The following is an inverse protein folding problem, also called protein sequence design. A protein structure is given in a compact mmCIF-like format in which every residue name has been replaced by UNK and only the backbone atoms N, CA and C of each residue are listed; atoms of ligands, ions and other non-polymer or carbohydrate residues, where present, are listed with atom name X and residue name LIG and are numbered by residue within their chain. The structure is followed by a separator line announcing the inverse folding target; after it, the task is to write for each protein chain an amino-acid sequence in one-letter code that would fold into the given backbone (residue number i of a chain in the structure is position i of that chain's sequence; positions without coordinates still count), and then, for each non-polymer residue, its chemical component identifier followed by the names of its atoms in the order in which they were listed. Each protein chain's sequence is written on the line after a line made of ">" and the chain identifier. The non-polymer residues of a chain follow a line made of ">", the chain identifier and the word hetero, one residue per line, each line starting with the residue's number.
data_IF_664995986875
#
_entry.id   IF_664995986875
#
_cell.length_a   1.000
_cell.length_b   1.000
_cell.length_c   1.000
_cell.angle_alpha   90.00
_cell.angle_beta   90.00
_cell.angle_gamma   90.00
#
_symmetry.space_group_name_H-M   'P 1'
#
loop_
_entity.id
_entity.type
_entity.pdbx_description
1 polymer ?
#
# COMPACT_ATOMS: atom_id res chain seq x y z
N UNK A 1 -1.51 -5.67 -16.94
CA UNK A 1 -1.88 -4.09 -17.35
C UNK A 1 -1.86 -3.69 -15.86
N UNK A 2 -1.93 -2.01 -16.14
CA UNK A 2 -2.17 -0.92 -14.64
C UNK A 2 -3.16 -0.54 -14.64
N UNK A 3 -3.93 0.03 -13.82
CA UNK A 3 -5.34 0.54 -14.03
C UNK A 3 -4.86 1.54 -12.90
N UNK A 4 -5.06 2.86 -13.26
CA UNK A 4 -5.13 4.26 -12.93
C UNK A 4 -6.49 4.52 -12.79
N UNK A 5 -7.05 5.40 -11.37
CA UNK A 5 -8.05 6.30 -11.14
C UNK A 5 -7.91 7.67 -11.31
N UNK A 6 -8.32 8.92 -12.12
CA UNK A 6 -7.64 10.11 -12.36
C UNK A 6 -8.99 10.67 -11.92
N UNK A 7 -8.87 11.83 -11.24
CA UNK A 7 -9.73 12.99 -11.92
C UNK A 7 -9.28 14.55 -12.96
N UNK A 8 -10.44 14.60 -13.65
CA UNK A 8 -10.16 15.38 -14.79
C UNK A 8 -11.22 16.16 -14.78
N UNK A 9 -11.59 17.39 -15.42
CA UNK A 9 -12.62 18.75 -15.29
C UNK A 9 -13.77 17.92 -15.76
N UNK A 10 -14.14 16.90 -16.41
CA UNK A 10 -15.19 15.92 -16.51
C UNK A 10 -15.66 15.15 -15.89
N UNK A 11 -14.78 14.75 -14.49
CA UNK A 11 -15.05 14.18 -13.45
C UNK A 11 -13.94 12.89 -13.27
N UNK A 12 -14.51 11.88 -12.23
CA UNK A 12 -13.19 10.92 -11.90
C UNK A 12 -13.70 9.70 -12.83
N UNK A 13 -12.26 9.36 -13.62
CA UNK A 13 -12.53 8.09 -14.49
C UNK A 13 -11.45 7.23 -14.02
N UNK A 14 -11.70 5.93 -14.91
CA UNK A 14 -10.77 4.51 -14.88
C UNK A 14 -9.97 4.63 -16.32
N UNK A 15 -8.62 3.78 -16.35
CA UNK A 15 -8.44 3.86 -17.08
C UNK A 15 -6.82 2.59 -17.58
N UNK A 16 -6.03 2.53 -18.82
CA UNK A 16 -5.14 1.43 -18.55
C UNK A 16 -4.27 3.39 -18.17
N UNK A 17 -3.51 2.74 -17.36
CA UNK A 17 -1.96 3.17 -17.22
C UNK A 17 -0.47 3.32 -17.76
N UNK A 18 -0.25 3.82 -19.21
CA UNK A 18 0.98 3.73 -19.94
C UNK A 18 2.06 4.94 -19.77
N UNK A 19 3.29 5.04 -19.15
CA UNK A 19 3.95 6.19 -18.89
C UNK A 19 3.65 7.63 -18.65
N UNK A 20 2.65 7.79 -18.25
CA UNK A 20 2.09 8.71 -17.90
C UNK A 20 1.08 9.40 -18.50
N UNK A 21 0.50 8.45 -19.50
CA UNK A 21 -0.90 8.73 -19.86
C UNK A 21 -1.83 7.43 -19.22
N UNK A 22 -2.73 7.78 -19.52
CA UNK A 22 -4.51 7.45 -19.09
C UNK A 22 -5.10 7.50 -19.94
N UNK A 23 -5.70 5.90 -20.77
CA UNK A 23 -6.41 5.50 -21.41
C UNK A 23 -7.85 5.02 -21.51
N UNK A 24 -8.88 6.08 -21.08
CA UNK A 24 -9.96 5.20 -20.65
C UNK A 24 -10.90 5.79 -21.52
N UNK A 25 -11.97 4.96 -21.49
CA UNK A 25 -13.56 5.15 -22.42
C UNK A 25 -13.45 6.46 -22.84
N UNK A 26 -13.20 7.63 -22.39
CA UNK A 26 -13.69 8.74 -22.80
C UNK A 26 -12.79 9.69 -23.93
N UNK A 27 -11.20 8.92 -23.58
CA UNK A 27 -10.04 9.91 -24.36
C UNK A 27 -8.31 9.31 -23.63
N UNK A 28 -7.99 9.64 -23.97
CA UNK A 28 -6.88 9.51 -23.49
C UNK A 28 -5.94 10.92 -22.80
N UNK A 29 -5.34 10.49 -21.57
CA UNK A 29 -4.91 12.09 -20.66
C UNK A 29 -3.58 11.97 -20.32
N UNK A 30 -2.63 12.67 -20.79
CA UNK A 30 -1.37 13.18 -20.37
C UNK A 30 -1.20 13.72 -19.50
N UNK A 31 -0.06 13.70 -18.69
CA UNK A 31 0.76 14.61 -17.51
C UNK A 31 0.18 16.32 -17.70
N UNK A 32 -0.45 16.31 -16.67
CA UNK A 32 -0.86 17.77 -16.61
C UNK A 32 -2.24 17.95 -17.22
N UNK A 33 -2.99 16.79 -17.72
CA UNK A 33 -3.89 16.85 -18.15
C UNK A 33 -5.44 16.31 -17.16
N UNK A 34 -5.09 15.34 -15.69
CA UNK A 34 -5.16 15.07 -15.15
C UNK A 34 -5.09 14.85 -13.45
N UNK A 35 -5.63 15.12 -12.12
CA UNK A 35 -4.73 14.54 -10.94
C UNK A 35 -5.32 12.99 -10.88
N UNK A 36 -3.71 12.48 -10.05
CA UNK A 36 -3.93 11.04 -9.82
C UNK A 36 -4.52 10.74 -8.58
N UNK A 37 -5.63 10.10 -8.55
CA UNK A 37 -6.51 9.65 -7.33
C UNK A 37 -5.72 8.12 -6.64
N UNK A 38 -6.13 7.87 -5.51
CA UNK A 38 -5.80 6.48 -5.07
C UNK A 38 -6.57 5.57 -6.10
N UNK A 39 -5.99 4.42 -6.23
CA UNK A 39 -6.55 3.76 -7.35
C UNK A 39 -7.88 2.59 -7.10
N UNK A 40 -7.77 2.81 -5.62
CA UNK A 40 -9.48 2.47 -4.97
C UNK A 40 -10.40 3.25 -4.03
N UNK A 41 -11.19 2.68 -3.56
CA UNK A 41 -11.63 3.37 -2.12
C UNK A 41 -11.97 2.41 -1.20
N UNK A 42 -11.37 1.54 -0.22
CA UNK A 42 -11.30 0.58 0.45
C UNK A 42 -12.52 0.74 1.75
N UNK A 43 -13.11 0.18 2.11
CA UNK A 43 -14.20 0.28 3.56
C UNK A 43 -13.57 -0.10 4.64
N UNK A 44 -12.04 -1.15 4.41
CA UNK A 44 -11.00 -0.81 5.22
C UNK A 44 -9.36 -1.56 4.65
N UNK A 45 -8.83 -1.38 5.21
CA UNK A 45 -7.27 -1.71 4.77
C UNK A 45 -6.76 -2.99 6.50
N UNK A 46 -7.23 -4.35 5.24
CA UNK A 46 -6.05 -5.33 6.79
C UNK A 46 -4.69 -5.38 6.44
N UNK A 47 -4.18 -5.00 7.43
CA UNK A 47 -2.46 -4.89 7.05
C UNK A 47 -1.62 -5.57 8.28
N UNK A 48 -0.85 -6.44 7.48
CA UNK A 48 0.08 -7.20 8.12
C UNK A 48 1.15 -6.62 8.82
N UNK A 49 1.88 -7.02 9.91
CA UNK A 49 2.98 -6.30 10.48
C UNK A 49 3.79 -8.00 10.47
N UNK A 50 5.33 -7.42 10.59
CA UNK A 50 6.16 -8.54 11.00
C UNK A 50 6.51 -9.74 10.26
N UNK A 51 6.40 -9.63 8.91
CA UNK A 51 6.28 -10.20 7.84
C UNK A 51 8.36 -10.37 6.57
N UNK A 52 8.85 -9.89 7.34
CA UNK A 52 10.27 -10.08 6.97
C UNK A 52 11.13 -9.97 7.21
N UNK A 53 12.13 -10.93 7.48
CA UNK A 53 13.08 -11.29 8.13
C UNK A 53 14.02 -10.61 8.54
N UNK A 54 14.86 -9.70 8.07
CA UNK A 54 15.91 -8.75 7.94
C UNK A 54 15.21 -7.78 9.01
N UNK A 55 13.91 -7.24 8.62
CA UNK A 55 13.36 -6.40 9.71
C UNK A 55 12.68 -7.12 11.48
N UNK A 56 12.61 -8.51 11.41
CA UNK A 56 12.51 -8.61 12.55
C UNK A 56 13.39 -9.02 13.26
N UNK A 57 14.66 -9.18 12.80
CA UNK A 57 16.04 -9.41 13.19
C UNK A 57 16.49 -8.15 13.80
N UNK A 58 16.40 -6.91 12.88
CA UNK A 58 16.32 -5.91 13.14
C UNK A 58 15.80 -5.12 14.75
N UNK A 59 13.97 -5.48 14.47
CA UNK A 59 13.61 -5.00 15.64
C UNK A 59 13.23 -6.03 16.72
N UNK A 60 14.29 -7.22 17.27
CA UNK A 60 14.48 -8.14 17.97
C UNK A 60 13.20 -8.54 18.25
N UNK A 61 12.34 -8.87 16.93
CA UNK A 61 11.04 -8.91 17.78
C UNK A 61 11.01 -10.86 17.35
N UNK A 62 9.94 -11.57 17.63
CA UNK A 62 9.34 -12.60 17.47
C UNK A 62 9.25 -13.21 15.87
N UNK A 63 9.17 -14.24 15.31
CA UNK A 63 8.83 -14.49 14.20
C UNK A 63 7.56 -15.01 14.62
N UNK A 64 6.14 -14.70 14.15
CA UNK A 64 5.13 -14.95 14.36
C UNK A 64 4.60 -16.41 13.55
N UNK A 65 3.98 -17.09 14.08
CA UNK A 65 3.35 -18.31 13.90
C UNK A 65 2.05 -18.20 12.89
N UNK A 66 1.60 -17.17 13.28
CA UNK A 66 0.46 -16.61 12.40
C UNK A 66 0.27 -15.03 12.10
N UNK A 67 -0.11 -14.72 10.63
CA UNK A 67 -0.37 -13.14 10.52
C UNK A 67 -0.93 -12.30 11.58
N UNK A 68 0.27 -11.25 11.60
CA UNK A 68 0.45 -10.58 13.18
C UNK A 68 -0.57 -9.18 12.32
N UNK A 69 -1.50 -9.30 12.51
CA UNK A 69 -2.26 -7.88 11.64
C UNK A 69 -3.47 -6.78 12.26
N UNK A 70 -3.41 -5.94 11.93
CA UNK A 70 -4.27 -4.97 12.36
C UNK A 70 -5.46 -4.01 11.29
N UNK A 71 -5.87 -3.27 11.70
CA UNK A 71 -6.95 -2.79 10.45
C UNK A 71 -7.20 -0.85 10.60
N UNK A 72 -7.24 -0.49 9.23
CA UNK A 72 -7.01 1.05 9.11
C UNK A 72 -8.30 1.41 8.74
N UNK A 73 -8.78 2.82 9.15
CA UNK A 73 -9.90 2.83 8.65
C UNK A 73 -9.84 3.68 7.29
N UNK A 74 -10.88 3.90 6.41
CA UNK A 74 -11.48 4.35 4.97
C UNK A 74 -10.64 5.61 5.28
N UNK A 75 -10.68 6.11 6.40
CA UNK A 75 -10.15 8.02 6.31
C UNK A 75 -8.74 7.66 6.43
N UNK A 76 -7.67 6.16 6.58
CA UNK A 76 -6.45 6.62 6.66
C UNK A 76 -6.23 6.71 4.89
N UNK A 77 -6.89 6.24 3.82
CA UNK A 77 -6.62 6.83 2.76
C UNK A 77 -6.47 7.95 2.30
N UNK A 78 -5.67 8.08 1.44
CA UNK A 78 -4.47 9.40 1.12
C UNK A 78 -4.30 9.05 -0.56
N UNK A 79 -4.02 10.19 -1.39
CA UNK A 79 -3.90 9.80 -3.03
C UNK A 79 -2.19 9.97 -3.03
N UNK A 80 -1.90 9.48 -4.10
CA UNK A 80 -0.45 9.76 -4.50
C UNK A 80 -0.25 11.46 -5.23
N UNK A 81 0.79 11.60 -5.01
CA UNK A 81 1.18 13.30 -5.69
C UNK A 81 0.50 14.33 -4.65
N UNK A 82 -0.23 14.14 -3.28
CA UNK A 82 -0.80 14.51 -2.54
C UNK A 82 0.13 14.55 -1.75
N UNK A 83 0.09 16.31 -0.73
CA UNK A 83 0.81 16.03 0.09
C UNK A 83 0.52 15.07 1.15
N UNK A 84 1.27 14.58 2.57
CA UNK A 84 0.82 14.59 3.40
C UNK A 84 0.95 14.73 4.54
N UNK A 85 -0.61 15.45 5.17
CA UNK A 85 -0.33 15.79 6.11
C UNK A 85 0.35 15.61 7.39
N UNK A 86 1.42 16.36 8.17
CA UNK A 86 2.35 15.64 9.22
C UNK A 86 0.97 15.64 10.32
N UNK A 87 1.07 14.49 11.08
CA UNK A 87 -0.35 14.50 12.14
C UNK A 87 0.44 15.52 13.44
N UNK A 88 -0.35 16.40 13.80
CA UNK A 88 -0.41 17.49 14.91
C UNK A 88 -0.02 16.93 16.20
N UNK A 89 -0.41 15.70 16.17
CA UNK A 89 -0.52 14.65 17.78
C UNK A 89 0.75 14.09 18.05
N UNK A 90 1.58 14.23 16.71
CA UNK A 90 2.81 13.34 16.72
C UNK A 90 3.79 14.01 16.50
N UNK A 91 5.30 13.76 16.94
CA UNK A 91 6.59 14.02 16.54
C UNK A 91 7.38 13.09 15.55
N UNK A 92 6.77 11.91 15.97
CA UNK A 92 7.65 10.90 15.37
C UNK A 92 6.99 10.03 14.16
N UNK A 93 6.82 10.76 13.50
CA UNK A 93 5.65 10.16 12.20
C UNK A 93 7.18 9.12 11.75
N UNK A 94 7.05 7.91 11.18
CA UNK A 94 7.60 6.89 10.45
C UNK A 94 6.93 5.86 9.08
N UNK A 95 7.64 5.37 8.40
CA UNK A 95 6.40 4.86 7.01
C UNK A 95 7.09 3.46 6.97
N UNK A 96 5.95 3.01 5.77
CA UNK A 96 6.49 1.35 5.59
C UNK A 96 5.77 1.47 4.27
N UNK A 97 7.04 1.02 3.15
CA UNK A 97 6.91 0.62 2.09
C UNK A 97 6.06 -0.47 1.87
N UNK A 98 5.17 -0.96 1.24
CA UNK A 98 4.39 -2.26 1.59
C UNK A 98 3.20 -2.45 0.55
N UNK A 99 3.73 -3.83 -0.06
CA UNK A 99 2.62 -4.36 -0.83
C UNK A 99 1.19 -4.65 -0.63
N UNK A 100 0.59 -4.55 -1.30
CA UNK A 100 -1.26 -4.69 -1.16
C UNK A 100 -1.91 -5.02 -1.93
N UNK A 101 -2.76 -6.15 -1.93
CA UNK A 101 -3.42 -6.88 -2.58
C UNK A 101 -4.79 -5.70 -2.69
N UNK A 102 -5.52 -5.68 -4.04
CA UNK A 102 -6.54 -4.94 -3.80
C UNK A 102 -7.89 -5.97 -4.15
N UNK A 103 -8.76 -5.84 -2.87
CA UNK A 103 -9.95 -7.00 -3.57
C UNK A 103 -10.63 -6.86 -4.64
N UNK A 104 -11.33 -7.54 -6.00
CA UNK A 104 -11.56 -7.30 -6.73
C UNK A 104 -13.29 -7.60 -6.53
N UNK A 105 -13.64 -8.57 -5.78
CA UNK A 105 -15.25 -8.80 -5.51
C UNK A 105 -15.34 -9.57 -3.93
N UNK A 106 -16.83 -9.19 -3.43
CA UNK A 106 -17.19 -9.58 -2.26
C UNK A 106 -16.76 -11.22 -1.60
N UNK A 107 -15.90 -11.43 -0.62
CA UNK A 107 -15.52 -13.15 -0.62
C UNK A 107 -15.36 -13.03 0.85
N UNK A 108 -15.61 -14.32 1.17
CA UNK A 108 -15.21 -14.67 2.76
C UNK A 108 -14.88 -16.48 2.78
N UNK A 109 -13.73 -16.57 3.57
CA UNK A 109 -12.86 -18.05 3.56
C UNK A 109 -12.87 -18.79 1.84
N UNK A 110 -12.12 -17.58 1.81
CA UNK A 110 -10.97 -18.00 0.50
C UNK A 110 -10.07 -18.97 0.63
N UNK A 111 -9.98 -20.45 0.47
CA UNK A 111 -8.06 -21.12 0.05
C UNK A 111 -7.79 -20.06 -0.43
N UNK A 112 -6.08 -20.50 -0.39
CA UNK A 112 -5.03 -20.10 -1.12
C UNK A 112 -4.95 -20.29 -2.75
N UNK A 113 -5.65 -20.79 -2.97
CA UNK A 113 -5.57 -21.70 -4.58
C UNK A 113 -6.43 -20.83 -5.29
N UNK A 114 -7.31 -19.98 -4.07
CA UNK A 114 -8.72 -19.51 -5.03
C UNK A 114 -8.51 -17.75 -4.79
N UNK A 115 -7.42 -17.24 -4.55
CA UNK A 115 -7.04 -16.06 -3.82
C UNK A 115 -6.99 -15.27 -4.88
N UNK A 116 -5.94 -15.57 -6.25
CA UNK A 116 -5.77 -15.25 -7.33
C UNK A 116 -7.59 -14.80 -8.26
N UNK A 117 -8.15 -15.75 -7.83
CA UNK A 117 -9.99 -15.20 -8.45
C UNK A 117 -10.45 -14.09 -7.82
N UNK A 118 -10.32 -13.58 -6.68
CA UNK A 118 -10.83 -12.46 -5.93
C UNK A 118 -9.93 -11.59 -5.68
N UNK A 119 -8.49 -11.49 -5.95
CA UNK A 119 -7.81 -10.16 -6.17
C UNK A 119 -7.90 -10.05 -7.41
N UNK A 120 -8.14 -8.29 -7.22
CA UNK A 120 -8.17 -7.98 -8.76
C UNK A 120 -6.46 -6.97 -9.44
N UNK A 121 -5.61 -6.83 -8.42
CA UNK A 121 -4.66 -6.72 -8.69
C UNK A 121 -3.64 -6.37 -7.23
N UNK A 122 -2.21 -5.57 -7.34
CA UNK A 122 -1.42 -5.33 -6.49
C UNK A 122 -1.28 -3.59 -6.86
N UNK A 123 -0.83 -3.14 -5.41
CA UNK A 123 -0.73 -1.49 -5.75
C UNK A 123 0.48 -1.62 -4.54
N UNK A 124 1.03 -0.70 -3.93
CA UNK A 124 1.89 -0.08 -3.08
C UNK A 124 0.89 0.99 -1.88
N UNK A 125 0.90 0.69 -0.77
CA UNK A 125 0.53 0.99 0.22
C UNK A 125 1.90 2.07 0.80
N UNK A 126 1.59 2.75 1.33
CA UNK A 126 2.70 3.43 2.54
C UNK A 126 2.19 3.43 3.88
N UNK A 127 2.27 2.39 4.59
CA UNK A 127 2.22 2.23 6.28
C UNK A 127 2.58 3.32 6.71
N UNK A 128 1.86 4.69 7.39
CA UNK A 128 2.05 5.23 8.24
C UNK A 128 2.04 4.98 9.62
N UNK A 129 2.77 5.39 10.62
CA UNK A 129 2.87 5.07 12.00
C UNK A 129 3.61 5.99 12.41
N UNK A 130 3.27 6.27 13.82
CA UNK A 130 3.38 7.63 14.83
C UNK A 130 4.19 6.89 15.92
N UNK A 131 5.39 6.82 15.93
CA UNK A 131 5.94 5.99 17.21
C UNK A 131 5.83 6.32 18.55
N UNK A 132 5.71 7.90 18.78
CA UNK A 132 5.35 8.12 19.88
C UNK A 132 3.90 8.18 20.81
N UNK A 133 3.53 7.15 20.15
CA UNK A 133 1.87 6.82 20.77
C UNK A 133 1.67 5.26 21.20
N UNK A 134 1.02 4.94 22.42
CA UNK A 134 2.02 3.98 22.65
C UNK A 134 1.03 2.55 22.27
N UNK A 135 -0.68 2.76 21.69
CA UNK A 135 -1.53 1.45 20.92
C UNK A 135 -1.16 1.67 19.81
N UNK A 136 -1.17 0.30 18.86
CA UNK A 136 -1.19 0.42 17.45
C UNK A 136 -2.61 0.83 17.00
N UNK A 137 -3.61 0.86 16.92
CA UNK A 137 -4.89 1.91 16.37
C UNK A 137 -4.18 2.92 16.85
N UNK A 138 -3.68 3.83 17.78
CA UNK A 138 -3.41 4.95 18.39
C UNK A 138 -2.40 5.72 17.05
N UNK A 139 -1.36 4.63 16.90
CA UNK A 139 0.00 4.81 16.09
C UNK A 139 -0.55 5.09 14.36
N UNK A 140 -1.57 3.93 13.82
CA UNK A 140 -1.31 3.54 12.58
C UNK A 140 -2.95 4.11 12.13
N UNK A 141 -3.99 4.26 12.37
CA UNK A 141 -5.41 4.60 12.66
C UNK A 141 -5.87 6.01 12.41
N UNK A 142 -5.27 6.32 11.80
CA UNK A 142 -5.39 7.98 11.58
C UNK A 142 -5.73 8.45 10.07
N UNK A 143 -6.11 9.98 10.16
CA UNK A 143 -6.56 10.41 8.66
C UNK A 143 -5.10 10.71 7.52
N UNK A 144 -5.10 10.26 6.44
CA UNK A 144 -3.84 10.01 5.79
C UNK A 144 -3.29 9.19 5.76
N UNK A 145 -3.45 8.36 6.91
CA UNK A 145 -2.15 7.32 7.18
C UNK A 145 -1.70 5.88 6.47
N UNK A 146 -2.36 6.23 5.24
CA UNK A 146 -2.42 5.08 4.14
C UNK A 146 -2.18 5.44 2.68
N UNK A 147 -1.39 6.26 2.53
CA UNK A 147 -1.09 6.47 0.84
C UNK A 147 -0.79 5.26 -0.02
N UNK A 148 -1.81 5.37 -1.10
CA UNK A 148 -2.15 4.13 -1.60
C UNK A 148 -1.96 4.15 -3.26
N UNK A 149 -1.50 3.52 -4.12
CA UNK A 149 -1.00 3.83 -5.84
C UNK A 149 -0.13 3.87 -6.24
N UNK A 150 0.77 3.98 -7.04
CA UNK A 150 -0.02 5.19 -8.24
C UNK A 150 -1.22 4.38 -8.75
N UNK A 151 -0.90 2.86 -9.18
CA UNK A 151 -2.28 2.33 -9.77
C UNK A 151 -2.14 0.60 -9.36
N UNK A 152 -3.33 -0.21 -9.88
CA UNK A 152 -3.34 -1.57 -9.74
C UNK A 152 -3.33 -2.28 -11.01
N UNK A 153 -1.67 -3.37 -10.12
CA UNK A 153 -1.29 -4.35 -11.38
C UNK A 153 -1.87 -5.31 -11.42
N UNK A 154 -2.55 -5.77 -12.61
CA UNK A 154 -3.24 -6.55 -12.59
C UNK A 154 -2.73 -8.46 -13.25
N UNK A 155 -2.07 -7.98 -13.91
CA UNK A 155 -0.93 -9.43 -14.52
C UNK A 155 0.34 -9.42 -13.58
N UNK A 156 0.63 -9.47 -12.55
CA UNK A 156 1.95 -9.55 -11.69
C UNK A 156 2.31 -11.08 -10.35
N UNK A 157 2.89 -11.24 -10.30
CA UNK A 157 3.03 -12.64 -9.29
C UNK A 157 3.18 -11.22 -8.60
N UNK A 158 2.70 -11.78 -6.69
CA UNK A 158 3.27 -11.05 -5.65
C UNK A 158 4.93 -10.97 -5.17
N UNK A 159 4.53 -12.33 -5.48
CA UNK A 159 6.03 -12.78 -5.13
C UNK A 159 7.33 -12.81 -6.04
N UNK A 160 8.64 -12.55 -5.30
CA UNK A 160 9.78 -11.91 -6.28
C UNK A 160 10.09 -11.11 -7.02
N UNK A 161 9.24 -9.64 -6.36
CA UNK A 161 9.11 -8.44 -6.98
C UNK A 161 9.94 -8.06 -5.80
N UNK A 162 11.02 -7.11 -6.46
CA UNK A 162 12.04 -5.76 -5.95
C UNK A 162 11.60 -4.76 -5.38
N UNK A 163 11.34 -4.46 -3.87
CA UNK A 163 11.10 -2.93 -3.99
C UNK A 163 12.34 -1.84 -3.59
N UNK A 164 11.83 -1.03 -3.54
CA UNK A 164 12.58 0.64 -3.17
C UNK A 164 11.88 1.55 -2.26
N UNK A 165 12.81 1.89 -0.93
CA UNK A 165 12.00 2.82 -0.46
C UNK A 165 12.87 3.83 -0.48
N UNK A 166 12.65 5.30 -0.60
CA UNK A 166 13.57 6.23 -0.97
C UNK A 166 12.98 7.38 -0.26
N UNK A 167 13.91 8.25 0.53
CA UNK A 167 13.45 10.01 1.09
C UNK A 167 14.69 10.77 0.36
N UNK A 168 14.38 11.91 0.25
CA UNK A 168 14.66 13.02 -0.23
C UNK A 168 15.65 12.39 -1.73
N UNK A 169 15.47 11.28 -2.40
CA UNK A 169 16.11 10.62 -3.09
C UNK A 169 17.16 9.36 -2.52
N UNK A 170 17.58 9.30 -1.36
CA UNK A 170 18.47 8.25 -0.61
C UNK A 170 17.66 7.06 -0.19
N UNK A 171 18.26 6.30 -0.66
CA UNK A 171 17.61 4.73 -0.62
C UNK A 171 17.46 4.49 0.95
N UNK A 172 16.58 4.34 1.30
CA UNK A 172 16.35 3.44 2.88
C UNK A 172 15.99 1.91 3.10
N UNK A 173 15.37 1.67 2.08
CA UNK A 173 14.76 0.67 2.10
C UNK A 173 14.69 0.10 0.61
N UNK A 174 15.78 -1.48 0.79
CA UNK A 174 15.53 -2.46 -0.17
C UNK A 174 15.19 -3.56 0.04
N UNK A 175 14.28 -4.37 -0.48
CA UNK A 175 13.81 -6.10 -0.31
C UNK A 175 13.17 -6.86 -1.35
N UNK A 176 12.96 -8.07 -1.26
CA UNK A 176 12.64 -8.81 -2.27
C UNK A 176 11.13 -9.37 -1.68
N UNK A 177 10.41 -9.57 -2.56
CA UNK A 177 8.80 -9.94 -1.45
C UNK A 177 9.08 -11.66 -1.39
N UNK A 178 10.02 -11.93 -2.00
CA UNK A 178 10.33 -13.59 -1.60
C UNK A 178 10.70 -13.57 -0.35
N UNK A 179 11.21 -12.80 0.06
CA UNK A 179 12.01 -13.02 1.50
C UNK A 179 10.58 -12.86 3.03
N UNK A 180 9.06 -12.52 2.21
CA UNK A 180 8.23 -12.79 2.87
C UNK A 180 8.22 -14.00 3.67
N UNK A 181 8.06 -14.28 5.08
CA UNK A 181 8.02 -15.08 6.32
C UNK A 181 6.49 -16.05 5.69
N UNK A 182 5.65 -15.42 5.28
CA UNK A 182 4.10 -15.32 5.21
C UNK A 182 3.83 -15.19 3.27
N UNK A 183 3.62 -16.36 2.95
CA UNK A 183 3.39 -15.67 1.28
C UNK A 183 2.09 -15.11 1.27
N UNK A 184 1.53 -13.69 0.29
CA UNK A 184 0.72 -12.63 0.11
C UNK A 184 -0.60 -13.81 0.01
N UNK A 185 -0.38 -14.63 -0.75
CA UNK A 185 -2.01 -16.03 -0.70
C UNK A 185 -2.46 -16.43 0.60
N UNK A 186 -1.49 -16.81 1.61
CA UNK A 186 -1.86 -17.39 2.83
C UNK A 186 -2.55 -16.45 3.72
N UNK A 187 -1.90 -15.12 3.22
CA UNK A 187 -2.42 -13.85 4.07
C UNK A 187 -3.77 -13.75 3.85
N UNK A 188 -3.92 -13.38 2.64
CA UNK A 188 -5.60 -13.22 1.99
C UNK A 188 -6.27 -14.20 2.70
N UNK A 189 -5.71 -15.70 2.11
CA UNK A 189 -6.91 -16.82 2.94
C UNK A 189 -6.78 -16.64 4.50
N UNK A 190 -5.89 -16.81 5.15
CA UNK A 190 -5.84 -16.07 6.69
C UNK A 190 -7.15 -15.33 7.50
N UNK A 191 -7.03 -14.01 6.25
CA UNK A 191 -7.52 -12.91 6.94
C UNK A 191 -9.18 -13.33 6.40
N UNK A 192 -9.13 -13.76 5.30
CA UNK A 192 -10.71 -14.09 4.61
C UNK A 192 -11.54 -14.85 5.95
N UNK A 193 -10.81 -15.46 6.19
CA UNK A 193 -12.04 -17.09 7.30
C UNK A 193 -12.51 -16.01 8.68
N UNK A 194 -11.55 -14.63 8.50
CA UNK A 194 -11.88 -13.95 9.43
C UNK A 194 -13.21 -12.43 9.20
N UNK A 195 -12.51 -12.04 8.30
CA UNK A 195 -13.48 -10.99 7.54
C UNK A 195 -14.45 -11.52 6.30
N UNK A 196 -15.00 -10.31 6.13
CA UNK A 196 -15.79 -10.70 4.60
C UNK A 196 -15.31 -9.32 3.83
N UNK A 197 -14.52 -9.95 2.92
CA UNK A 197 -14.16 -8.83 2.21
C UNK A 197 -14.67 -8.11 1.07
N UNK A 198 -14.99 -6.96 0.90
CA UNK A 198 -15.64 -6.32 -0.27
C UNK A 198 -14.85 -5.66 -1.81
N UNK A 199 -15.27 -5.41 -2.46
CA UNK A 199 -14.24 -4.99 -3.86
C UNK A 199 -13.68 -3.26 -3.06
N UNK A 200 -12.49 -3.25 -3.60
CA UNK A 200 -11.64 -2.34 -3.25
C UNK A 200 -10.80 -2.12 -1.81
N UNK A 201 -11.08 -3.34 -0.61
CA UNK A 201 -10.28 -3.52 0.35
C UNK A 201 -9.05 -4.03 0.06
N UNK A 202 -8.40 -3.48 0.61
CA UNK A 202 -6.78 -2.94 0.76
C UNK A 202 -5.95 -4.79 1.81
N UNK A 203 -5.76 -5.42 1.53
CA UNK A 203 -4.46 -6.60 2.23
C UNK A 203 -2.81 -5.91 2.01
N UNK A 204 -2.13 -5.51 2.85
CA UNK A 204 -1.08 -5.18 2.83
C UNK A 204 -0.30 -6.68 3.01
N UNK A 205 0.86 -6.65 3.40
CA UNK A 205 1.57 -7.65 3.42
C UNK A 205 2.77 -7.43 4.01
N UNK A 206 3.29 -6.25 4.72
CA UNK A 206 4.30 -5.71 5.74
C UNK A 206 5.82 -5.18 5.00
N UNK A 207 6.44 -4.15 5.76
CA UNK A 207 7.34 -4.17 5.18
C UNK A 207 8.78 -4.64 5.43
N UNK A 208 9.88 -4.23 4.71
CA UNK A 208 11.46 -5.06 5.02
C UNK A 208 12.13 -3.64 6.13
N UNK A 209 13.04 -4.20 6.33
CA UNK A 209 13.84 -3.42 7.21
C UNK A 209 14.50 -2.04 7.12
N UNK A 210 14.77 -1.22 7.94
CA UNK A 210 15.35 -0.10 7.60
C UNK A 210 14.06 1.50 7.68
N UNK A 211 13.26 1.20 8.35
CA UNK A 211 12.24 2.47 8.28
C UNK A 211 12.75 3.44 8.87
N UNK A 212 12.53 4.60 8.66
CA UNK A 212 13.11 5.69 9.33
C UNK A 212 12.09 7.21 10.07
N UNK A 213 12.15 8.00 10.66
CA UNK A 213 11.21 9.26 10.64
C UNK A 213 11.27 9.64 9.20
N UNK A 214 10.06 10.30 8.95
CA UNK A 214 9.61 11.72 8.19
C UNK A 214 9.76 12.76 9.23
N UNK A 215 10.32 13.83 7.93
CA UNK A 215 10.26 15.42 8.36
C UNK A 215 9.29 16.45 7.52
N UNK A 216 9.32 16.96 7.88
CA UNK A 216 8.25 17.91 7.28
C UNK A 216 8.84 18.52 6.30
N UNK A 217 8.72 18.48 4.72
CA UNK A 217 9.62 19.06 3.86
C UNK A 217 10.13 17.67 3.15
N UNK A 218 9.87 16.61 3.65
CA UNK A 218 10.82 15.11 3.26
C UNK A 218 9.63 14.91 1.67
N UNK A 219 10.37 14.52 1.00
CA UNK A 219 9.89 13.47 -0.53
C UNK A 219 9.59 12.09 0.04
N UNK A 220 8.98 11.16 0.01
CA UNK A 220 9.30 9.70 -0.60
C UNK A 220 8.62 8.75 -1.58
N UNK A 221 9.58 8.23 -1.82
CA UNK A 221 9.29 7.54 -3.20
C UNK A 221 9.33 6.04 -3.02
N UNK A 222 8.12 5.18 -2.75
CA UNK A 222 8.10 3.87 -2.74
C UNK A 222 7.52 3.05 -3.46
N UNK A 223 8.96 2.40 -4.39
CA UNK A 223 8.74 1.81 -5.69
C UNK A 223 8.74 -0.36 -5.79
N UNK A 224 8.10 -0.58 -6.40
CA UNK A 224 7.49 -2.23 -6.47
C UNK A 224 7.64 -2.15 -7.84
N UNK A 225 8.51 -3.63 -8.53
CA UNK A 225 8.66 -4.14 -9.73
C UNK A 225 7.05 -4.53 -10.29
N UNK A 226 7.16 -3.98 -11.84
CA UNK A 226 5.74 -4.23 -12.51
C UNK A 226 4.71 -3.17 -11.91
N UNK A 227 5.19 -2.09 -10.55
CA UNK A 227 3.72 -1.45 -10.25
C UNK A 227 3.75 -0.39 -10.80
N UNK A 228 5.40 0.22 -10.24
CA UNK A 228 5.74 1.96 -10.41
C UNK A 228 6.28 2.27 -9.42
N UNK A 229 5.64 3.52 -9.00
CA UNK A 229 6.30 4.62 -7.91
C UNK A 229 5.61 5.15 -7.30
N UNK A 230 4.99 5.16 -6.06
CA UNK A 230 4.13 5.98 -5.17
C UNK A 230 5.13 6.85 -4.68
N UNK A 231 4.32 8.34 -4.79
CA UNK A 231 5.26 9.34 -4.13
C UNK A 231 4.16 10.24 -3.40
N UNK A 232 4.85 10.83 -2.36
CA UNK A 232 4.25 12.04 -1.73
C UNK A 232 5.50 12.85 -1.48
N UNK A 233 5.16 14.22 -0.91
CA UNK A 233 5.87 15.20 -0.02
C UNK A 233 5.30 14.91 1.22
N UNK A 234 6.31 15.42 2.55
CA UNK A 234 5.48 15.52 4.35
C UNK A 234 5.14 17.19 3.97
N UNK A 235 4.07 17.23 4.74
CA UNK A 235 3.63 18.87 4.88
C UNK A 235 4.00 19.55 6.10
#
# INVERSE_FOLDING_TARGET
>A
MRLARIETPAGVLEGEYDDGTVHTDEGSYGPGEYDLLAPCEPSAFYCVGRNFGEKVDQMDYEVPEEPDFFIKPPASLHPPETPIPYPSFSSELTYAGELAAVIGRNCTSVSESEVDDVVRGYTILNDLDCLDQERRTARKAFDASGPLGPVIATDIDPVGLEMETHINGERRQHDNTENMFIEPRAIVSFLSERFTFEPGDIVSFGSPANPGLLERGDEIEIRYEGIGTLRNAVE
#
